data_IF_991438132503
#
_entry.id   IF_991438132503
#
_cell.length_a   1.000
_cell.length_b   1.000
_cell.length_c   1.000
_cell.angle_alpha   90.00
_cell.angle_beta   90.00
_cell.angle_gamma   90.00
#
_symmetry.space_group_name_H-M   'P 1'
#
loop_
_entity.id
_entity.type
_entity.pdbx_description
1 polymer ?
#
# COMPACT_ATOMS: atom_id res chain seq x y z
N UNK A 1 20.57 -44.46 15.10
CA UNK A 1 20.68 -43.73 13.68
C UNK A 1 19.87 -43.20 12.85
N UNK A 2 18.63 -44.06 12.42
CA UNK A 2 17.63 -42.87 11.70
C UNK A 2 16.77 -41.75 11.99
N UNK A 3 16.42 -42.23 13.49
CA UNK A 3 15.74 -40.91 14.15
C UNK A 3 16.38 -39.95 14.22
N UNK A 4 17.92 -39.65 14.14
CA UNK A 4 18.84 -38.52 14.68
C UNK A 4 18.76 -37.96 13.35
N UNK A 5 18.95 -38.96 12.67
CA UNK A 5 18.64 -38.15 11.39
C UNK A 5 17.83 -37.50 10.92
N UNK A 6 16.48 -38.08 11.21
CA UNK A 6 15.38 -37.14 10.90
C UNK A 6 15.10 -36.26 11.63
N UNK A 7 15.47 -35.97 12.94
CA UNK A 7 15.41 -35.10 14.03
C UNK A 7 15.93 -33.53 13.24
N UNK A 8 17.32 -33.65 12.82
CA UNK A 8 17.93 -32.96 12.25
C UNK A 8 17.80 -32.19 11.23
N UNK A 9 17.21 -33.10 10.23
CA UNK A 9 16.41 -32.51 9.33
C UNK A 9 15.44 -31.75 9.53
N UNK A 10 14.17 -31.62 10.48
CA UNK A 10 13.50 -31.33 10.70
C UNK A 10 13.97 -29.91 11.29
N UNK A 11 14.64 -29.77 12.01
CA UNK A 11 15.73 -28.61 12.76
C UNK A 11 16.16 -28.15 11.43
N UNK A 12 16.81 -28.29 10.23
CA UNK A 12 17.26 -27.64 9.67
C UNK A 12 15.70 -26.84 8.66
N UNK A 13 14.97 -27.38 8.55
CA UNK A 13 13.55 -26.93 7.24
C UNK A 13 13.12 -26.01 8.43
N UNK A 14 13.17 -25.86 9.87
CA UNK A 14 12.39 -24.73 10.66
C UNK A 14 13.77 -23.30 10.63
N UNK A 15 14.80 -23.31 10.55
CA UNK A 15 15.25 -22.36 9.84
C UNK A 15 15.69 -21.37 8.88
N UNK A 16 14.66 -21.58 8.29
CA UNK A 16 14.33 -21.02 6.13
C UNK A 16 12.57 -19.76 6.73
N UNK A 17 11.98 -20.53 7.35
CA UNK A 17 10.73 -19.61 7.48
C UNK A 17 11.07 -18.28 8.07
N UNK A 18 10.74 -17.39 7.07
CA UNK A 18 10.80 -16.06 7.36
C UNK A 18 9.15 -15.88 7.41
N UNK A 19 8.52 -15.53 8.20
CA UNK A 19 7.36 -14.96 8.27
C UNK A 19 7.63 -13.22 7.81
N UNK A 20 8.24 -13.12 7.05
CA UNK A 20 8.20 -11.28 6.54
C UNK A 20 6.73 -10.87 6.16
N UNK A 21 6.42 -9.80 6.77
CA UNK A 21 4.74 -8.76 6.16
C UNK A 21 5.54 -8.64 4.48
N UNK A 22 4.30 -8.91 3.76
CA UNK A 22 4.70 -8.75 2.49
C UNK A 22 2.99 -7.81 1.78
N UNK A 23 3.50 -7.12 0.99
CA UNK A 23 2.16 -6.60 0.04
C UNK A 23 1.91 -7.37 -1.35
N UNK A 24 0.98 -7.29 -2.11
CA UNK A 24 1.06 -7.39 -3.95
C UNK A 24 0.07 -6.26 -4.52
N UNK A 25 0.64 -6.59 -5.58
CA UNK A 25 -0.35 -5.66 -6.23
C UNK A 25 -2.03 -5.84 -6.23
N UNK A 26 -1.87 -7.06 -6.65
CA UNK A 26 -3.43 -8.14 -6.14
C UNK A 26 -4.15 -7.10 -4.67
N UNK A 27 -3.65 -6.45 -3.94
CA UNK A 27 -4.14 -6.46 -2.42
C UNK A 27 -4.77 -4.83 -3.24
N UNK A 28 -4.25 -4.09 -4.20
CA UNK A 28 -5.11 -2.80 -4.77
C UNK A 28 -5.57 -3.03 -5.57
N UNK A 29 -6.25 -4.38 -6.17
CA UNK A 29 -7.23 -4.41 -7.36
C UNK A 29 -8.51 -3.63 -7.25
N UNK A 30 -9.12 -4.03 -5.70
CA UNK A 30 -10.34 -3.55 -5.22
C UNK A 30 -10.55 -2.00 -5.57
N UNK A 31 -9.23 -1.28 -5.76
CA UNK A 31 -9.16 0.38 -5.57
C UNK A 31 -8.98 0.68 -7.41
N UNK A 32 -8.44 -0.28 -8.22
CA UNK A 32 -8.02 0.03 -9.25
C UNK A 32 -9.03 0.61 -10.15
N UNK A 33 -8.77 1.45 -10.74
CA UNK A 33 -9.89 2.80 -11.93
C UNK A 33 -11.09 2.97 -11.00
N UNK A 34 -10.88 3.47 -9.84
CA UNK A 34 -11.72 4.05 -9.08
C UNK A 34 -11.40 5.63 -8.57
N UNK A 35 -12.82 6.35 -8.79
CA UNK A 35 -12.64 7.35 -8.05
C UNK A 35 -13.51 8.07 -6.81
N UNK A 36 -12.51 8.45 -6.00
CA UNK A 36 -13.31 9.27 -4.79
C UNK A 36 -13.65 10.40 -4.69
N UNK A 37 -14.94 10.94 -4.66
CA UNK A 37 -14.84 12.20 -3.75
C UNK A 37 -14.79 12.55 -2.48
N UNK A 38 -14.08 13.55 -2.49
CA UNK A 38 -13.97 13.90 -0.62
C UNK A 38 -13.36 15.80 -0.62
N UNK A 39 -13.09 15.64 0.70
CA UNK A 39 -11.96 16.69 0.76
C UNK A 39 -10.84 16.71 1.32
N UNK A 40 -9.99 17.41 0.64
CA UNK A 40 -8.52 17.23 1.48
C UNK A 40 -8.54 18.24 2.95
N UNK A 41 -8.21 17.48 3.90
CA UNK A 41 -8.44 18.32 5.47
C UNK A 41 -6.80 18.87 5.68
N UNK A 42 -6.36 20.20 6.19
CA UNK A 42 -5.10 20.58 6.50
C UNK A 42 -5.01 21.46 7.05
N UNK A 43 -4.22 21.63 7.83
CA UNK A 43 -3.47 22.99 8.95
C UNK A 43 -3.01 23.78 8.06
N UNK A 44 -3.40 25.16 7.62
CA UNK A 44 -2.91 26.10 7.29
C UNK A 44 -1.96 26.88 8.38
N UNK A 45 -0.69 26.69 8.35
CA UNK A 45 0.31 27.02 9.02
C UNK A 45 0.22 28.83 9.39
N UNK A 46 -0.24 29.79 8.39
CA UNK A 46 -0.47 31.02 8.09
C UNK A 46 -1.32 31.46 9.01
N UNK A 47 -2.36 30.68 8.94
CA UNK A 47 -3.31 31.46 9.79
C UNK A 47 -3.86 30.36 11.02
N UNK A 48 -3.49 29.58 11.35
CA UNK A 48 -3.38 28.66 12.13
C UNK A 48 -4.77 27.24 12.18
N UNK A 49 -5.89 27.88 11.00
CA UNK A 49 -6.95 26.95 11.10
C UNK A 49 -6.72 25.95 10.41
N UNK A 50 -8.20 24.83 10.54
CA UNK A 50 -8.09 24.05 9.57
C UNK A 50 -9.04 24.48 8.49
N UNK A 51 -8.18 24.09 7.14
CA UNK A 51 -8.86 24.38 5.77
C UNK A 51 -9.38 22.76 5.88
N UNK A 52 -10.35 23.14 4.24
CA UNK A 52 -10.76 22.19 3.50
C UNK A 52 -11.20 22.05 2.02
N UNK A 53 -10.46 21.47 1.16
CA UNK A 53 -10.46 21.63 0.17
C UNK A 53 -11.26 20.50 -0.89
N UNK A 54 -12.15 20.95 -1.20
CA UNK A 54 -13.72 19.93 -2.74
C UNK A 54 -11.84 18.58 -3.32
N UNK A 55 -12.30 17.46 -3.34
CA UNK A 55 -10.96 17.51 -4.04
C UNK A 55 -11.45 15.93 -4.63
N UNK A 56 -10.80 15.51 -5.63
CA UNK A 56 -10.99 13.77 -6.69
C UNK A 56 -9.73 13.09 -6.47
N UNK A 57 -10.08 11.89 -5.96
CA UNK A 57 -8.87 10.90 -6.04
C UNK A 57 -9.32 10.16 -7.08
N UNK A 58 -8.06 9.48 -8.05
CA UNK A 58 -7.92 8.69 -8.65
C UNK A 58 -7.03 7.69 -8.29
N UNK A 59 -6.83 6.19 -8.02
CA UNK A 59 -6.31 5.10 -7.96
C UNK A 59 -6.12 4.09 -9.30
N UNK A 60 -4.96 4.10 -9.71
CA UNK A 60 -4.73 3.65 -11.27
C UNK A 60 -3.48 2.39 -10.70
N UNK A 61 -3.85 0.94 -11.47
CA UNK A 61 -2.84 0.04 -11.44
C UNK A 61 -2.45 -0.38 -12.73
N UNK A 62 -1.03 -0.07 -13.29
CA UNK A 62 -0.77 0.46 -14.65
C UNK A 62 0.65 -0.45 -14.71
N UNK A 63 0.83 -1.98 -15.26
CA UNK A 63 1.70 -2.63 -15.01
C UNK A 63 2.10 -2.91 -13.58
N UNK A 64 3.37 -2.21 -13.31
CA UNK A 64 3.88 -2.90 -12.16
C UNK A 64 4.02 -1.93 -10.95
N UNK A 65 2.89 -0.60 -11.19
CA UNK A 65 2.88 0.49 -10.45
C UNK A 65 1.63 1.05 -10.42
N UNK A 66 1.05 1.60 -8.91
CA UNK A 66 0.40 2.25 -8.74
C UNK A 66 -0.05 3.78 -9.07
N UNK A 67 -0.09 4.11 -9.74
CA UNK A 67 -0.49 5.59 -9.39
C UNK A 67 -2.17 6.05 -9.38
N UNK A 68 -1.80 6.89 -8.69
CA UNK A 68 -2.66 8.24 -8.02
C UNK A 68 -2.81 9.29 -8.60
N UNK A 69 -3.76 9.86 -8.42
CA UNK A 69 -3.62 11.25 -8.84
C UNK A 69 -4.80 11.84 -7.65
N UNK A 70 -4.70 13.56 -7.54
CA UNK A 70 -5.39 14.37 -6.74
C UNK A 70 -5.66 15.29 -7.72
N UNK A 71 -7.15 15.54 -7.48
CA UNK A 71 -7.57 17.14 -8.95
C UNK A 71 -8.28 17.99 -7.45
N UNK A 72 -7.94 18.89 -7.83
CA UNK A 72 -8.74 20.17 -6.55
C UNK A 72 -9.63 21.47 -7.62
N UNK A 73 -10.68 20.91 -7.37
CA UNK A 73 -12.13 21.66 -8.40
C UNK A 73 -11.55 22.98 -8.36
N UNK A 74 -10.78 23.86 -7.40
CA UNK A 74 -10.91 25.38 -7.80
C UNK A 74 -9.17 25.67 -7.87
N UNK A 75 -8.35 25.10 -7.74
CA UNK A 75 -6.72 24.88 -7.71
C UNK A 75 -6.18 23.81 -8.60
N UNK A 76 -6.90 23.46 -10.09
CA UNK A 76 -6.40 23.05 -10.78
C UNK A 76 -4.91 22.69 -11.44
N UNK A 77 -4.13 24.00 -11.12
CA UNK A 77 -2.63 23.83 -10.96
C UNK A 77 -1.82 23.82 -10.16
N UNK A 78 -2.74 23.26 -8.79
CA UNK A 78 -1.62 22.49 -7.95
C UNK A 78 -2.14 20.84 -7.96
N UNK A 79 -3.03 20.13 -8.72
CA UNK A 79 -3.44 18.78 -9.33
C UNK A 79 -2.00 17.90 -9.05
N UNK A 80 -1.80 16.62 -8.50
CA UNK A 80 -1.07 15.99 -8.59
C UNK A 80 -0.99 14.87 -9.17
N UNK A 81 0.06 13.95 -9.77
CA UNK A 81 0.09 12.54 -10.09
C UNK A 81 1.21 11.93 -9.37
N UNK A 82 1.14 11.17 -8.86
CA UNK A 82 2.00 10.18 -8.21
C UNK A 82 2.41 9.04 -8.33
N UNK A 83 3.55 8.34 -8.20
CA UNK A 83 3.76 7.00 -9.08
C UNK A 83 4.15 6.11 -7.56
N UNK A 84 3.67 5.10 -7.15
CA UNK A 84 4.49 3.78 -6.65
C UNK A 84 4.40 2.67 -7.22
N UNK A 85 5.90 2.28 -6.61
CA UNK A 85 6.08 0.62 -6.88
C UNK A 85 5.82 -0.01 -5.28
N UNK A 86 5.93 -1.23 -5.81
CA UNK A 86 6.05 -2.38 -4.92
C UNK A 86 7.11 -2.86 -4.98
N UNK A 87 8.61 -3.09 -4.18
CA UNK A 87 9.39 -3.60 -4.41
C UNK A 87 10.36 -5.10 -3.69
N UNK A 88 11.33 -5.53 -3.94
CA UNK A 88 11.83 -6.85 -3.03
C UNK A 88 10.53 -7.63 -2.74
N UNK A 89 9.75 -8.22 -3.74
CA UNK A 89 8.81 -9.26 -3.68
C UNK A 89 7.97 -8.96 -2.17
N UNK A 90 7.69 -7.57 -1.97
CA UNK A 90 6.53 -7.36 -1.59
C UNK A 90 6.70 -6.49 -0.22
N UNK A 91 8.52 -6.58 0.09
CA UNK A 91 9.04 -5.96 1.20
C UNK A 91 9.34 -4.34 1.54
N UNK A 92 9.21 -3.71 0.15
CA UNK A 92 9.38 -2.78 -0.21
C UNK A 92 8.14 -1.73 -0.34
N UNK A 93 7.63 -1.15 0.02
CA UNK A 93 6.31 0.39 -0.64
C UNK A 93 7.29 1.62 -0.86
N UNK A 94 7.17 1.87 -2.26
CA UNK A 94 8.25 3.14 -2.76
C UNK A 94 9.22 2.88 -2.50
N UNK A 95 10.26 3.99 -1.49
CA UNK A 95 11.13 4.02 -0.84
C UNK A 95 10.87 3.33 0.35
N UNK A 96 9.76 2.53 1.23
CA UNK A 96 9.54 2.39 2.39
C UNK A 96 9.30 1.66 2.66
N UNK A 97 10.28 0.33 3.99
CA UNK A 97 10.11 -1.09 4.48
C UNK A 97 8.89 -1.06 5.02
N UNK A 98 8.32 -2.31 4.42
CA UNK A 98 6.88 -2.83 5.05
C UNK A 98 7.34 -3.54 6.41
N UNK A 99 6.73 -3.09 7.09
CA UNK A 99 6.73 -3.26 8.93
C UNK A 99 5.89 -4.24 9.16
N UNK A 100 4.53 -4.07 8.49
CA UNK A 100 3.45 -5.09 8.69
C UNK A 100 2.44 -5.31 8.18
N UNK A 101 1.25 -6.27 7.80
CA UNK A 101 0.51 -5.90 6.56
C UNK A 101 -0.75 -6.61 7.39
N UNK A 102 -1.68 -6.77 7.32
CA UNK A 102 -2.83 -7.25 8.13
C UNK A 102 -3.99 -7.76 7.10
N UNK A 103 -4.40 -8.55 6.64
CA UNK A 103 -5.58 -8.66 5.21
C UNK A 103 -6.57 -9.13 5.99
N UNK A 104 -7.84 -7.94 5.99
CA UNK A 104 -8.92 -7.99 6.36
C UNK A 104 -9.79 -8.90 4.88
N UNK A 105 -10.25 -10.02 5.27
CA UNK A 105 -10.82 -10.71 4.86
C UNK A 105 -12.18 -10.33 5.15
N UNK A 106 -13.33 -9.36 4.41
CA UNK A 106 -13.85 -8.89 4.26
C UNK A 106 -15.32 -9.85 3.55
N UNK A 107 -16.23 -10.83 4.65
CA UNK A 107 -16.84 -11.79 3.69
C UNK A 107 -18.06 -10.95 2.98
N UNK A 108 -17.96 -11.67 1.31
CA UNK A 108 -18.82 -11.16 0.59
C UNK A 108 -20.18 -11.38 0.78
N UNK A 109 -21.19 -10.80 1.14
CA UNK A 109 -22.43 -10.32 1.36
C UNK A 109 -23.39 -11.19 -0.24
#
# INVERSE_FOLDING_TARGET
MKHLSTVFALLFVTLFTNAQDTIQLSDFESMNNTKWKGHLTYKDYQSGKQEKIPSTMELKIEGDKIIYSIQYDYEPNKNNVSKVKIKKDGTIFGNEKVISFTKKIVPKH
#
